data_IF_548772927490
#
_entry.id   IF_548772927490
#
_cell.length_a   1.000
_cell.length_b   1.000
_cell.length_c   1.000
_cell.angle_alpha   90.00
_cell.angle_beta   90.00
_cell.angle_gamma   90.00
#
_symmetry.space_group_name_H-M   'P 1'
#
loop_
_entity.id
_entity.type
_entity.pdbx_description
1 polymer ?
#
# COMPACT_ATOMS: atom_id res chain seq x y z
N UNK A 1 -6.47 7.50 4.17
CA UNK A 1 -7.92 7.65 3.08
C UNK A 1 -8.76 8.95 3.81
N UNK A 2 -8.73 10.17 3.88
CA UNK A 2 -10.25 10.64 4.47
C UNK A 2 -11.36 10.19 4.60
N UNK A 3 -11.89 9.53 3.09
CA UNK A 3 -13.08 9.29 3.01
C UNK A 3 -13.30 8.14 3.31
N UNK A 4 -12.36 7.07 3.44
CA UNK A 4 -12.31 5.74 4.47
C UNK A 4 -12.88 5.90 5.84
N UNK A 5 -12.21 7.09 6.67
CA UNK A 5 -11.18 6.89 7.62
C UNK A 5 -10.71 5.73 7.81
N UNK A 6 -9.55 5.52 7.00
CA UNK A 6 -8.56 3.98 6.72
C UNK A 6 -7.58 4.49 6.13
N UNK A 7 -6.34 3.74 7.02
CA UNK A 7 -4.55 3.89 6.46
C UNK A 7 -4.81 2.90 5.13
N UNK A 8 -3.63 3.43 4.43
CA UNK A 8 -3.86 2.25 3.25
C UNK A 8 -3.35 1.25 3.36
N UNK A 9 -2.14 1.24 4.81
CA UNK A 9 -1.64 -0.34 5.49
C UNK A 9 -0.85 0.20 6.39
N UNK A 10 -0.18 -0.94 7.12
CA UNK A 10 0.04 -0.83 8.89
C UNK A 10 1.55 0.15 8.62
N UNK A 11 2.15 0.79 7.56
CA UNK A 11 3.05 1.57 7.38
C UNK A 11 4.55 1.69 7.04
N UNK A 12 5.47 2.39 7.74
CA UNK A 12 6.61 2.36 6.78
C UNK A 12 7.45 3.30 6.71
N UNK A 13 8.61 3.56 6.34
CA UNK A 13 8.73 4.73 6.23
C UNK A 13 8.31 5.60 4.76
N UNK A 14 8.53 6.89 5.22
CA UNK A 14 7.94 8.05 4.36
C UNK A 14 8.48 9.21 4.18
N UNK A 15 9.22 9.75 3.70
CA UNK A 15 10.30 11.20 3.49
C UNK A 15 9.96 11.67 2.36
N UNK A 16 10.09 12.85 1.89
CA UNK A 16 10.66 13.84 1.08
C UNK A 16 11.35 15.26 1.24
N UNK A 17 11.72 15.62 0.42
CA UNK A 17 12.60 17.00 0.50
C UNK A 17 13.71 16.89 2.10
N UNK A 18 14.51 15.68 1.88
CA UNK A 18 15.16 15.38 3.31
C UNK A 18 16.63 16.18 2.37
N UNK A 19 16.89 17.27 2.57
CA UNK A 19 18.01 17.87 2.22
C UNK A 19 18.92 18.37 3.44
N UNK A 20 18.47 18.78 5.13
CA UNK A 20 18.91 19.13 5.89
C UNK A 20 20.29 18.61 6.48
N UNK A 21 20.65 17.27 5.89
CA UNK A 21 21.88 16.73 5.99
C UNK A 21 23.11 16.65 5.55
N UNK A 22 23.09 17.45 4.63
CA UNK A 22 23.86 17.27 3.59
C UNK A 22 23.82 16.00 2.55
N UNK A 23 24.68 16.59 1.00
CA UNK A 23 24.06 15.44 0.30
C UNK A 23 24.74 14.02 0.41
N UNK A 24 25.93 13.42 1.14
CA UNK A 24 26.13 12.80 1.35
C UNK A 24 25.44 11.86 2.27
N UNK A 25 25.57 11.97 3.63
CA UNK A 25 24.42 11.62 4.35
C UNK A 25 22.86 11.28 4.21
N UNK A 26 22.46 12.39 3.13
CA UNK A 26 20.74 12.07 2.64
C UNK A 26 21.31 10.68 1.77
N UNK A 27 22.30 11.02 1.11
CA UNK A 27 22.18 9.64 -0.22
C UNK A 27 22.60 7.87 0.49
N UNK A 28 23.64 8.56 1.31
CA UNK A 28 23.42 7.48 2.32
C UNK A 28 22.33 6.81 3.03
N UNK A 29 21.30 7.73 3.72
CA UNK A 29 19.99 7.12 4.03
C UNK A 29 19.03 6.47 3.10
N UNK A 30 19.39 7.14 1.67
CA UNK A 30 18.35 6.70 1.22
C UNK A 30 18.76 5.22 0.10
N UNK A 31 19.99 5.04 0.41
CA UNK A 31 20.61 3.73 -0.09
C UNK A 31 20.25 2.58 1.21
N UNK A 32 19.86 2.81 2.21
CA UNK A 32 19.94 1.94 3.03
C UNK A 32 17.94 1.86 3.60
N UNK A 33 17.74 2.46 3.15
CA UNK A 33 16.16 2.56 2.75
C UNK A 33 15.97 1.86 2.08
N UNK A 34 16.81 1.93 0.50
CA UNK A 34 16.61 1.31 -0.69
C UNK A 34 16.58 -0.26 -0.06
N UNK A 35 17.90 -0.63 0.51
CA UNK A 35 18.36 -1.71 0.76
C UNK A 35 17.70 -2.62 1.70
N UNK A 36 17.20 -1.82 2.91
CA UNK A 36 16.38 -2.38 3.79
C UNK A 36 14.72 -2.83 3.44
N UNK A 37 14.31 -1.87 1.99
CA UNK A 37 12.88 -2.39 1.78
C UNK A 37 12.94 -4.01 1.35
N UNK A 38 14.17 -4.35 0.72
CA UNK A 38 14.50 -6.12 0.60
C UNK A 38 14.42 -6.82 1.49
N UNK A 39 15.48 -6.59 2.40
CA UNK A 39 15.59 -7.04 3.71
C UNK A 39 14.54 -7.27 4.94
N UNK A 40 13.68 -6.58 4.57
CA UNK A 40 12.18 -6.61 5.21
C UNK A 40 11.43 -7.45 4.64
N UNK A 41 11.10 -6.84 3.54
CA UNK A 41 9.96 -7.55 2.32
C UNK A 41 10.07 -9.07 1.90
N UNK A 42 11.12 -9.72 1.47
CA UNK A 42 11.38 -10.60 0.49
C UNK A 42 11.49 -11.56 1.78
N UNK A 43 11.91 -11.91 2.95
CA UNK A 43 11.26 -12.76 4.17
C UNK A 43 10.12 -13.05 4.28
N UNK A 44 8.91 -11.82 4.14
CA UNK A 44 7.64 -12.05 4.33
C UNK A 44 7.37 -12.98 2.87
N UNK A 45 7.41 -12.23 2.03
CA UNK A 45 6.89 -13.39 1.20
C UNK A 45 7.75 -14.72 0.92
N UNK A 46 8.61 -14.78 1.52
CA UNK A 46 9.14 -16.22 1.57
C UNK A 46 8.54 -16.79 2.13
N UNK A 47 8.17 -16.46 3.62
CA UNK A 47 7.41 -17.00 4.50
C UNK A 47 6.06 -17.68 4.25
N UNK A 48 5.16 -16.64 3.16
CA UNK A 48 3.64 -16.28 2.93
C UNK A 48 3.69 -16.74 1.51
N UNK A 49 4.52 -17.49 0.70
CA UNK A 49 4.23 -17.18 -0.50
C UNK A 49 3.20 -18.87 -1.26
N UNK A 50 3.41 -19.49 -0.21
CA UNK A 50 2.91 -20.90 -0.67
C UNK A 50 2.16 -21.46 0.53
N UNK A 51 1.78 -20.38 1.21
CA UNK A 51 -0.08 -20.67 1.90
C UNK A 51 -1.08 -20.89 1.55
N UNK A 52 -1.66 -21.89 1.59
CA UNK A 52 -3.38 -22.35 0.95
C UNK A 52 -4.26 -20.50 1.30
N UNK A 53 -4.77 -20.47 -0.03
CA UNK A 53 -6.14 -19.24 0.26
C UNK A 53 -7.10 -20.16 -0.76
N UNK A 54 -8.21 -19.58 -0.29
CA UNK A 54 -9.54 -20.12 -1.02
C UNK A 54 -10.23 -18.50 -1.55
N UNK A 55 -11.65 -19.07 -2.22
CA UNK A 55 -12.41 -18.09 -2.99
C UNK A 55 -12.33 -16.79 -2.02
N UNK A 56 -12.82 -17.21 -0.68
CA UNK A 56 -12.99 -16.26 0.01
C UNK A 56 -12.36 -14.81 0.45
N UNK A 57 -10.79 -15.70 0.64
CA UNK A 57 -9.67 -14.53 1.14
C UNK A 57 -9.43 -14.04 -0.67
N UNK A 58 -9.42 -14.68 -1.90
CA UNK A 58 -8.91 -13.82 -2.68
C UNK A 58 -10.17 -13.01 -3.23
N UNK A 59 -11.32 -12.89 -2.76
CA UNK A 59 -12.63 -12.35 -3.18
C UNK A 59 -12.10 -11.23 -2.17
N UNK A 60 -12.06 -10.65 -0.38
CA UNK A 60 -11.50 -10.23 -0.04
C UNK A 60 -9.87 -9.43 -0.57
N UNK A 61 -8.93 -10.07 -1.03
CA UNK A 61 -8.05 -9.75 -1.68
C UNK A 61 -8.32 -8.39 -2.54
N UNK A 62 -9.36 -9.01 -3.60
CA UNK A 62 -9.46 -8.47 -4.89
C UNK A 62 -10.67 -6.87 -4.49
N UNK A 63 -11.41 -7.00 -3.59
CA UNK A 63 -11.98 -5.81 -2.82
C UNK A 63 -10.86 -4.96 -1.88
N UNK A 64 -9.79 -5.32 -0.90
CA UNK A 64 -9.00 -4.53 -0.82
C UNK A 64 -7.76 -3.98 -1.47
N UNK A 65 -7.65 -4.54 -2.97
CA UNK A 65 -7.37 -4.01 -4.09
C UNK A 65 -7.89 -2.50 -4.62
N UNK A 66 -9.47 -2.59 -4.39
CA UNK A 66 -9.78 -1.29 -5.16
C UNK A 66 -9.67 -0.49 -3.95
N UNK A 67 -9.42 -0.54 -2.62
CA UNK A 67 -9.09 0.71 -1.72
C UNK A 67 -7.96 1.54 -2.07
N UNK A 68 -6.77 0.73 -2.76
CA UNK A 68 -5.59 0.82 -3.17
C UNK A 68 -5.66 1.55 -4.61
N UNK A 69 -6.60 1.27 -5.50
CA UNK A 69 -6.99 2.06 -6.76
C UNK A 69 -7.47 3.18 -6.30
N UNK A 70 -8.26 3.58 -4.96
CA UNK A 70 -9.08 4.42 -4.52
C UNK A 70 -8.04 5.75 -3.78
N UNK A 71 -6.77 5.02 -3.27
CA UNK A 71 -5.87 5.70 -2.69
C UNK A 71 -5.05 6.39 -4.09
N UNK A 72 -4.66 5.52 -4.60
CA UNK A 72 -3.84 5.99 -6.08
C UNK A 72 -4.02 7.21 -6.84
N UNK A 73 -6.01 6.88 -7.12
CA UNK A 73 -6.26 8.11 -8.01
C UNK A 73 -6.68 9.04 -7.45
N UNK A 74 -7.01 9.35 -6.16
CA UNK A 74 -7.61 10.68 -5.33
C UNK A 74 -6.23 11.24 -5.02
N UNK A 75 -5.41 10.62 -4.11
CA UNK A 75 -4.86 11.30 -3.07
C UNK A 75 -3.18 11.15 -3.57
N UNK A 76 -2.64 9.86 -4.34
CA UNK A 76 -1.24 10.12 -4.75
C UNK A 76 -1.00 10.98 -5.23
N UNK A 77 -0.01 12.30 -4.56
CA UNK A 77 0.46 12.96 -5.78
C UNK A 77 1.21 12.71 -6.65
N UNK A 78 1.79 11.83 -6.40
CA UNK A 78 3.01 11.39 -7.96
C UNK A 78 1.96 10.98 -9.45
N UNK A 79 0.95 10.23 -8.70
CA UNK A 79 -0.04 9.79 -9.82
C UNK A 79 -0.80 10.68 -10.87
N UNK A 80 -1.63 11.74 -9.51
CA UNK A 80 -2.32 12.57 -10.31
C UNK A 80 -1.43 13.84 -10.86
N UNK A 81 -0.30 14.16 -10.63
CA UNK A 81 0.89 14.98 -11.45
C UNK A 81 0.84 14.15 -12.57
N UNK A 82 1.66 13.17 -12.58
CA UNK A 82 2.34 12.45 -13.91
C UNK A 82 0.93 12.33 -14.60
N UNK A 83 -0.37 12.18 -14.52
CA UNK A 83 -1.05 12.06 -15.30
C UNK A 83 -1.70 13.37 -15.72
N UNK A 84 -1.75 14.28 -15.36
CA UNK A 84 -2.19 15.82 -15.49
C UNK A 84 -0.97 16.54 -16.25
N UNK A 85 0.14 15.93 -16.42
CA UNK A 85 1.61 16.63 -16.80
C UNK A 85 1.69 15.66 -18.13
N UNK A 86 0.92 14.62 -18.68
CA UNK A 86 1.35 13.95 -19.83
C UNK A 86 2.52 13.35 -19.97
N UNK A 87 3.05 12.58 -18.09
CA UNK A 87 3.49 11.84 -18.15
C UNK A 87 3.42 10.09 -18.72
N UNK A 88 4.41 9.26 -18.69
CA UNK A 88 4.07 7.95 -19.60
C UNK A 88 2.90 7.19 -18.49
N UNK A 89 1.73 7.21 -19.29
CA UNK A 89 0.39 6.66 -18.27
C UNK A 89 1.08 4.98 -18.19
N UNK A 90 1.40 4.49 -18.82
CA UNK A 90 1.95 3.03 -18.74
C UNK A 90 2.67 2.60 -17.53
N UNK A 91 3.87 3.58 -17.39
CA UNK A 91 4.96 3.48 -16.28
C UNK A 91 3.63 4.29 -14.78
N UNK A 92 2.98 4.93 -14.97
CA UNK A 92 2.22 5.59 -13.62
C UNK A 92 1.28 4.87 -12.80
N UNK A 93 0.72 4.00 -13.98
CA UNK A 93 -0.47 2.87 -13.96
C UNK A 93 -0.08 2.14 -13.80
N UNK A 94 1.64 1.43 -13.22
CA UNK A 94 2.03 0.44 -13.49
C UNK A 94 1.60 -0.11 -11.68
N UNK A 95 1.59 0.92 -10.76
CA UNK A 95 0.54 0.61 -9.16
C UNK A 95 -0.40 -0.14 -9.57
N UNK A 96 -1.07 -0.29 -10.86
CA UNK A 96 -2.50 -0.62 -10.30
C UNK A 96 -3.03 -2.08 -9.93
N UNK A 97 -3.65 -2.71 -9.36
CA UNK A 97 -3.31 -4.25 -9.35
C UNK A 97 -4.48 -4.89 -11.02
N UNK A 98 -4.03 -6.45 -11.02
CA UNK A 98 -4.40 -6.81 -12.30
C UNK A 98 -6.13 -6.81 -12.33
N UNK A 99 -6.32 -7.16 -11.14
CA UNK A 99 -7.83 -6.97 -10.47
C UNK A 99 -8.57 -6.15 -9.95
N UNK A 100 -9.22 -5.48 -9.65
CA UNK A 100 -9.59 -5.46 -8.38
C UNK A 100 -11.11 -5.40 -8.16
N UNK A 101 -12.03 -5.18 -7.36
CA UNK A 101 -13.81 -5.24 -7.16
C UNK A 101 -13.94 -4.36 -6.14
N UNK A 102 -15.50 -3.80 -6.20
CA UNK A 102 -15.85 -3.11 -5.63
C UNK A 102 -17.41 -3.59 -4.93
N UNK A 103 -17.86 -3.29 -3.65
CA UNK A 103 -19.62 -3.64 -3.36
C UNK A 103 -19.61 -3.18 -3.18
N UNK A 104 -21.04 -2.64 -3.05
CA UNK A 104 -21.56 -1.77 -2.16
C UNK A 104 -22.17 -2.15 -0.46
N UNK A 105 -21.73 -1.08 0.09
CA UNK A 105 -21.56 -1.31 2.06
C UNK A 105 -21.43 -2.42 2.07
N UNK A 106 -20.01 -3.08 1.42
CA UNK A 106 -19.80 -4.21 1.96
C UNK A 106 -19.00 -3.75 3.40
N UNK A 107 -19.12 -4.91 4.46
CA UNK A 107 -18.54 -4.88 5.73
C UNK A 107 -18.04 -6.65 5.89
N UNK A 108 -16.81 -6.86 6.70
CA UNK A 108 -16.18 -8.26 6.40
C UNK A 108 -17.57 -8.61 7.62
N UNK A 109 -17.40 -9.86 7.67
CA UNK A 109 -18.01 -10.95 9.04
C UNK A 109 -17.42 -10.39 10.49
N UNK A 110 -18.22 -10.35 11.44
CA UNK A 110 -17.61 -10.26 12.77
C UNK A 110 -16.72 -11.49 13.30
N UNK A 111 -15.51 -10.80 13.74
CA UNK A 111 -14.52 -11.81 14.07
C UNK A 111 -13.17 -12.13 13.42
N UNK A 112 -13.93 -12.28 11.99
CA UNK A 112 -13.14 -12.77 11.11
C UNK A 112 -12.13 -12.12 10.79
N UNK A 113 -10.72 -12.79 10.31
CA UNK A 113 -9.24 -12.40 9.82
C UNK A 113 -9.52 -10.72 9.11
N UNK A 114 -10.90 -10.77 8.07
CA UNK A 114 -10.76 -9.73 7.45
C UNK A 114 -11.14 -8.30 8.25
N UNK A 115 -12.25 -8.53 9.38
CA UNK A 115 -12.57 -7.62 9.97
C UNK A 115 -10.96 -7.49 11.01
N UNK A 116 -10.46 -8.27 11.50
CA UNK A 116 -9.50 -7.54 11.94
C UNK A 116 -8.42 -7.11 11.32
N UNK A 117 -8.37 -7.28 10.20
CA UNK A 117 -7.62 -6.12 9.29
C UNK A 117 -7.91 -4.84 9.77
N UNK A 118 -9.33 -4.38 9.38
CA UNK A 118 -9.51 -3.02 9.88
C UNK A 118 -9.72 -2.63 11.14
N UNK A 119 -9.91 -3.21 12.47
CA UNK A 119 -10.03 -2.97 13.78
C UNK A 119 -8.66 -2.71 14.52
N UNK A 120 -7.47 -3.76 13.96
CA UNK A 120 -6.41 -3.88 14.30
C UNK A 120 -5.26 -3.15 13.51
N UNK A 121 -5.24 -3.22 12.02
CA UNK A 121 -3.78 -3.15 11.41
C UNK A 121 -4.24 -1.82 10.46
N UNK A 122 -5.21 -1.05 9.84
CA UNK A 122 -5.43 -0.32 9.53
C UNK A 122 -5.74 0.89 9.98
N UNK A 123 -5.27 1.08 11.38
CA UNK A 123 -4.81 2.08 11.89
C UNK A 123 -3.61 2.67 12.35
N UNK A 124 -3.24 4.18 12.66
CA UNK A 124 -1.79 3.84 13.63
C UNK A 124 -1.13 3.35 14.65
N UNK A 125 -0.27 2.76 15.02
CA UNK A 125 -0.21 1.85 15.91
C UNK A 125 1.27 2.07 16.29
N UNK A 126 1.71 1.42 17.24
CA UNK A 126 3.63 1.74 17.79
C UNK A 126 3.45 0.19 17.44
N UNK A 127 4.39 -0.72 16.40
CA UNK A 127 4.50 -1.94 16.16
C UNK A 127 5.43 -2.80 16.96
#
# INVERSE_FOLDING_TARGET
>A
MPHRNETRGVGGLFFDDLNQWGFERSFAYMQAVGNGYTDAYLPIVEKRKDESYGERERNFQLYRRGRYVEFNLVYDRGTLFGLQSGGRTESILMSMPPLARWEYSYQPEEGSAEAKLYSDYLQPREW
#
